data_IF_968148695971
#
_entry.id   IF_968148695971
#
_cell.length_a   1.000
_cell.length_b   1.000
_cell.length_c   1.000
_cell.angle_alpha   90.00
_cell.angle_beta   90.00
_cell.angle_gamma   90.00
#
_symmetry.space_group_name_H-M   'P 1'
#
loop_
_entity.id
_entity.type
_entity.pdbx_description
1 polymer ?
#
# COMPACT_ATOMS: atom_id res chain seq x y z
N UNK A 1 5.54 -25.96 -25.20
CA UNK A 1 3.92 -26.30 -25.23
C UNK A 1 3.57 -27.23 -26.46
N UNK A 2 2.97 -28.26 -25.93
CA UNK A 2 2.52 -29.60 -26.94
C UNK A 2 1.24 -28.72 -27.92
N UNK A 3 1.32 -28.28 -28.68
CA UNK A 3 0.56 -27.70 -29.87
C UNK A 3 -1.10 -27.68 -29.63
N UNK A 4 -1.60 -28.80 -28.98
CA UNK A 4 -3.08 -29.39 -28.41
C UNK A 4 -3.80 -29.09 -27.52
N UNK A 5 -3.01 -28.34 -26.30
CA UNK A 5 -3.30 -28.65 -25.16
C UNK A 5 -4.39 -27.44 -24.82
N UNK A 6 -4.00 -26.47 -25.70
CA UNK A 6 -4.94 -24.74 -25.36
C UNK A 6 -5.71 -25.27 -25.86
N UNK A 7 -6.46 -26.10 -26.77
CA UNK A 7 -7.99 -25.95 -27.44
C UNK A 7 -8.83 -26.74 -26.18
N UNK A 8 -8.13 -27.66 -25.52
CA UNK A 8 -9.02 -28.34 -24.20
C UNK A 8 -9.22 -27.37 -23.17
N UNK A 9 -8.74 -26.05 -23.13
CA UNK A 9 -8.71 -25.15 -21.99
C UNK A 9 -10.50 -23.77 -22.23
N UNK A 10 -10.88 -24.00 -24.20
CA UNK A 10 -11.84 -23.47 -24.64
C UNK A 10 -12.76 -24.40 -23.82
N UNK A 11 -14.00 -23.97 -23.45
CA UNK A 11 -15.41 -24.46 -23.45
C UNK A 11 -16.08 -24.42 -24.48
N UNK A 12 -15.58 -23.45 -25.35
CA UNK A 12 -16.37 -23.58 -27.05
C UNK A 12 -16.04 -24.50 -28.06
N UNK A 13 -15.05 -25.37 -27.61
CA UNK A 13 -13.95 -26.41 -28.13
C UNK A 13 -14.38 -27.49 -27.81
N UNK A 14 -15.08 -28.00 -26.78
CA UNK A 14 -16.01 -29.09 -26.36
C UNK A 14 -16.66 -29.81 -27.17
N UNK A 15 -16.14 -30.81 -28.41
CA UNK A 15 -16.80 -31.73 -29.02
C UNK A 15 -18.19 -32.17 -28.60
N UNK A 16 -19.59 -32.26 -29.64
CA UNK A 16 -21.03 -33.31 -28.86
C UNK A 16 -19.86 -34.64 -29.05
N UNK A 17 -20.86 -35.39 -27.78
CA UNK A 17 -21.04 -36.63 -27.22
C UNK A 17 -20.73 -37.73 -28.82
N UNK A 18 -21.85 -37.18 -30.00
CA UNK A 18 -21.85 -38.31 -30.74
C UNK A 18 -20.79 -37.89 -31.73
N UNK A 19 -20.10 -37.11 -31.75
CA UNK A 19 -18.96 -36.63 -32.80
C UNK A 19 -18.17 -37.95 -32.73
N UNK A 20 -17.35 -38.33 -34.05
CA UNK A 20 -16.14 -39.39 -34.12
C UNK A 20 -14.93 -39.27 -33.35
N UNK A 21 -14.79 -37.69 -33.15
CA UNK A 21 -13.77 -37.51 -32.22
C UNK A 21 -13.68 -37.46 -31.03
N UNK A 22 -14.87 -37.27 -30.08
CA UNK A 22 -14.93 -37.66 -28.76
C UNK A 22 -13.99 -38.21 -27.97
N UNK A 23 -14.25 -39.20 -28.23
CA UNK A 23 -13.01 -40.05 -27.46
C UNK A 23 -11.91 -39.64 -27.79
N UNK A 24 -10.85 -39.35 -28.56
CA UNK A 24 -9.71 -38.46 -28.58
C UNK A 24 -9.50 -37.41 -27.85
N UNK A 25 -10.44 -36.50 -28.18
CA UNK A 25 -10.53 -35.38 -27.29
C UNK A 25 -10.68 -35.74 -25.92
N UNK A 26 -11.54 -36.95 -25.73
CA UNK A 26 -11.35 -37.04 -23.94
C UNK A 26 -10.38 -37.84 -23.64
N UNK A 27 -9.29 -38.21 -24.42
CA UNK A 27 -7.84 -38.57 -23.78
C UNK A 27 -7.04 -37.34 -23.77
N UNK A 28 -7.57 -36.47 -24.09
CA UNK A 28 -6.36 -35.25 -24.66
C UNK A 28 -7.08 -34.21 -23.24
N UNK A 29 -8.16 -34.21 -23.20
CA UNK A 29 -8.58 -33.39 -21.88
C UNK A 29 -8.13 -33.92 -20.52
N UNK A 30 -8.20 -35.14 -20.52
CA UNK A 30 -7.43 -35.82 -19.24
C UNK A 30 -5.95 -35.52 -18.93
N UNK A 31 -5.52 -35.57 -20.11
CA UNK A 31 -4.15 -35.66 -20.31
C UNK A 31 -4.11 -34.08 -19.92
N UNK A 32 -4.43 -32.33 -20.74
CA UNK A 32 -4.53 -31.16 -19.87
C UNK A 32 -5.38 -31.05 -18.51
N UNK A 33 -6.39 -31.74 -17.70
CA UNK A 33 -6.79 -31.87 -16.72
C UNK A 33 -5.28 -32.04 -15.84
N UNK A 34 -5.13 -33.42 -16.09
CA UNK A 34 -3.67 -34.02 -14.81
C UNK A 34 -2.56 -33.00 -15.04
N UNK A 35 -2.22 -32.88 -16.21
CA UNK A 35 -1.28 -31.51 -15.94
C UNK A 35 -1.37 -30.22 -15.44
N UNK A 36 -2.18 -29.51 -15.64
CA UNK A 36 -2.82 -28.31 -15.11
C UNK A 36 -2.93 -28.83 -13.42
N UNK A 37 -4.05 -29.83 -12.87
CA UNK A 37 -4.20 -30.19 -11.57
C UNK A 37 -2.24 -30.48 -11.44
N UNK A 38 -1.16 -31.12 -11.80
CA UNK A 38 -0.15 -31.44 -10.99
C UNK A 38 0.79 -30.23 -10.60
N UNK A 39 0.79 -29.20 -11.43
CA UNK A 39 1.30 -27.59 -11.74
C UNK A 39 0.77 -27.29 -10.67
N UNK A 40 -0.80 -27.45 -10.14
CA UNK A 40 -1.03 -26.06 -8.90
C UNK A 40 -0.96 -26.94 -7.21
N UNK A 41 -0.75 -26.01 -6.57
CA UNK A 41 -0.05 -26.12 -5.06
C UNK A 41 -0.75 -26.27 -4.40
N UNK A 42 -2.32 -25.78 -4.93
CA UNK A 42 -4.32 -26.23 -4.14
C UNK A 42 -5.14 -26.79 -4.75
N UNK A 43 -4.38 -28.47 -4.84
CA UNK A 43 -5.54 -29.37 -5.40
C UNK A 43 -6.95 -29.47 -4.99
N UNK A 44 -6.99 -29.26 -3.35
CA UNK A 44 -8.42 -28.78 -3.21
C UNK A 44 -9.33 -27.97 -3.75
N UNK A 45 -8.88 -27.10 -4.41
CA UNK A 45 -9.40 -25.72 -5.09
C UNK A 45 -10.16 -26.70 -6.59
N UNK A 46 -9.68 -27.77 -7.27
CA UNK A 46 -10.06 -28.17 -8.77
C UNK A 46 -10.89 -29.71 -8.45
N UNK A 47 -11.29 -29.55 -7.14
CA UNK A 47 -11.71 -30.92 -7.07
C UNK A 47 -12.79 -31.84 -7.56
N UNK A 48 -13.60 -30.79 -7.75
CA UNK A 48 -14.80 -30.95 -8.20
C UNK A 48 -15.05 -31.05 -9.94
N UNK A 49 -14.24 -30.47 -10.55
CA UNK A 49 -13.58 -30.13 -11.89
C UNK A 49 -13.68 -31.33 -12.90
N UNK A 50 -14.24 -31.57 -13.92
CA UNK A 50 -14.30 -32.80 -14.50
C UNK A 50 -13.56 -32.68 -15.85
N UNK A 51 -12.95 -31.65 -16.29
CA UNK A 51 -12.95 -31.30 -17.57
C UNK A 51 -11.02 -30.05 -17.39
N UNK A 52 -10.24 -29.99 -18.49
CA UNK A 52 -9.57 -29.21 -18.41
C UNK A 52 -10.27 -27.93 -18.59
N UNK A 53 -11.48 -27.78 -18.82
CA UNK A 53 -11.93 -26.03 -19.42
C UNK A 53 -12.79 -25.95 -17.57
N UNK A 54 -12.98 -26.95 -16.99
CA UNK A 54 -13.82 -26.62 -15.76
C UNK A 54 -12.44 -26.04 -15.20
N UNK A 55 -11.39 -26.84 -14.83
CA UNK A 55 -10.32 -26.52 -14.11
C UNK A 55 -9.67 -24.84 -13.72
N UNK A 56 -9.58 -24.73 -15.72
CA UNK A 56 -9.23 -23.54 -16.20
C UNK A 56 -10.13 -22.26 -15.46
N UNK A 57 -11.19 -22.43 -15.36
CA UNK A 57 -12.23 -21.49 -15.35
C UNK A 57 -12.30 -21.35 -13.90
N UNK A 58 -12.20 -22.71 -13.10
CA UNK A 58 -12.16 -22.39 -11.42
C UNK A 58 -11.09 -21.62 -10.94
N UNK A 59 -9.70 -21.70 -11.74
CA UNK A 59 -7.96 -21.20 -11.63
C UNK A 59 -8.56 -19.72 -11.55
N UNK A 60 -9.04 -19.59 -12.73
CA UNK A 60 -8.73 -18.07 -14.06
C UNK A 60 -10.22 -17.17 -12.53
N UNK A 61 -11.16 -17.60 -12.30
CA UNK A 61 -11.79 -17.11 -11.54
C UNK A 61 -11.53 -16.94 -10.04
N UNK A 62 -10.55 -18.05 -9.29
CA UNK A 62 -9.99 -17.88 -8.14
C UNK A 62 -9.08 -16.77 -8.08
N UNK A 63 -7.97 -16.79 -9.24
CA UNK A 63 -7.20 -15.74 -8.91
C UNK A 63 -7.70 -14.59 -9.54
N UNK A 64 -8.69 -14.47 -10.61
CA UNK A 64 -9.28 -13.16 -10.84
C UNK A 64 -9.75 -12.85 -9.83
N UNK A 65 -10.64 -13.03 -9.00
CA UNK A 65 -11.55 -12.72 -7.48
C UNK A 65 -10.35 -12.10 -6.51
N UNK A 66 -8.95 -13.32 -5.69
CA UNK A 66 -8.22 -13.04 -5.75
C UNK A 66 -7.58 -11.49 -5.94
N UNK A 67 -6.94 -11.46 -6.62
CA UNK A 67 -6.87 -10.04 -7.41
C UNK A 67 -7.48 -9.22 -7.43
N UNK A 68 -9.30 -9.20 -7.25
CA UNK A 68 -10.19 -7.82 -7.00
C UNK A 68 -10.01 -7.48 -5.62
N UNK A 69 -10.09 -9.39 -5.58
CA UNK A 69 -10.17 -8.73 -3.46
C UNK A 69 -8.40 -8.02 -3.23
N UNK A 70 -7.67 -7.98 -3.78
CA UNK A 70 -6.52 -7.50 -2.88
C UNK A 70 -6.26 -6.42 -3.73
N UNK A 71 -7.10 -6.12 -4.86
CA UNK A 71 -7.06 -4.59 -5.12
C UNK A 71 -8.03 -3.83 -4.77
N UNK A 72 -9.26 -4.37 -3.74
CA UNK A 72 -9.87 -3.75 -3.24
C UNK A 72 -9.21 -3.40 -1.63
N UNK A 73 -8.34 -4.49 -1.26
CA UNK A 73 -8.12 -4.18 -0.04
C UNK A 73 -6.87 -2.80 -0.50
N UNK A 74 -5.79 -2.93 -0.79
CA UNK A 74 -5.06 -2.10 -1.33
C UNK A 74 -5.78 -0.77 -1.87
N UNK A 75 -6.91 -0.23 -2.51
CA UNK A 75 -7.39 0.96 -2.71
C UNK A 75 -7.86 1.40 -1.34
N UNK A 76 -8.61 0.37 -0.68
CA UNK A 76 -8.94 0.33 0.80
C UNK A 76 -7.90 0.98 1.66
N UNK A 77 -6.58 0.84 1.96
CA UNK A 77 -5.53 0.48 2.57
C UNK A 77 -5.10 2.46 2.04
N UNK A 78 -4.71 2.43 0.57
CA UNK A 78 -4.63 3.71 0.27
C UNK A 78 -5.53 4.84 0.87
N UNK A 79 -7.02 4.74 0.93
CA UNK A 79 -7.68 5.75 1.36
C UNK A 79 -7.62 6.33 2.46
N UNK A 80 -7.59 5.02 3.40
CA UNK A 80 -7.14 5.58 4.71
C UNK A 80 -5.95 5.53 5.25
N UNK A 81 -5.19 5.75 4.47
CA UNK A 81 -3.63 5.95 4.62
C UNK A 81 -3.32 7.17 5.11
N UNK A 82 -2.95 7.59 5.83
CA UNK A 82 -3.19 8.85 6.56
C UNK A 82 -1.44 9.11 7.78
N UNK A 83 -1.15 10.08 7.11
CA UNK A 83 0.44 10.39 8.66
C UNK A 83 -0.67 11.38 9.65
N UNK A 84 0.11 10.23 10.48
CA UNK A 84 -0.35 10.22 12.23
C UNK A 84 0.41 12.12 12.54
N UNK A 85 -0.27 12.49 13.59
CA UNK A 85 0.43 14.01 14.11
C UNK A 85 1.31 13.21 14.75
N UNK A 86 2.55 14.54 14.45
CA UNK A 86 4.00 14.40 14.86
C UNK A 86 4.38 13.18 14.32
N UNK A 87 3.81 12.61 13.21
CA UNK A 87 4.49 11.45 12.73
C UNK A 87 5.38 11.78 11.53
N UNK A 88 5.99 10.58 11.50
CA UNK A 88 7.87 10.65 10.85
C UNK A 88 7.30 11.08 9.50
N UNK A 89 7.61 12.11 7.96
CA UNK A 89 7.52 12.16 7.06
C UNK A 89 7.74 11.34 5.91
N UNK A 90 9.50 11.37 6.42
CA UNK A 90 10.10 10.18 6.01
C UNK A 90 10.00 8.70 5.59
N UNK A 91 9.33 8.17 6.78
CA UNK A 91 8.87 6.95 6.78
C UNK A 91 7.52 7.12 5.71
N UNK A 92 6.56 8.11 5.85
CA UNK A 92 5.72 8.12 5.35
C UNK A 92 5.73 8.18 4.24
N UNK A 93 6.71 9.06 3.34
CA UNK A 93 7.04 8.43 1.94
C UNK A 93 7.75 7.49 2.04
N UNK A 94 8.49 6.89 2.17
CA UNK A 94 8.63 5.33 2.04
C UNK A 94 7.76 4.38 2.05
N UNK A 95 6.44 4.41 2.93
CA UNK A 95 5.27 3.31 2.99
C UNK A 95 3.96 3.95 1.81
N UNK A 96 4.50 5.18 1.68
CA UNK A 96 3.47 5.17 0.28
C UNK A 96 3.70 4.88 -0.74
N UNK A 97 5.35 4.84 -1.14
CA UNK A 97 5.65 4.15 -2.28
C UNK A 97 5.59 3.00 -2.61
N UNK A 98 5.95 2.34 -1.19
CA UNK A 98 5.26 0.65 -1.11
C UNK A 98 4.12 0.35 -1.06
N UNK A 99 3.08 0.88 -1.05
CA UNK A 99 1.72 1.45 -1.57
C UNK A 99 1.57 1.69 -2.77
N UNK A 100 2.15 2.57 -3.43
CA UNK A 100 2.14 2.82 -5.02
C UNK A 100 2.83 1.25 -5.83
N UNK A 101 3.76 0.93 -5.59
CA UNK A 101 4.34 -0.50 -6.05
C UNK A 101 3.43 -1.61 -5.66
N UNK A 102 2.75 -1.81 -4.90
CA UNK A 102 2.33 -2.66 -4.31
C UNK A 102 0.42 -2.82 -5.11
N UNK A 103 0.34 -1.59 -5.49
CA UNK A 103 -1.15 -1.51 -6.68
C UNK A 103 -0.45 -1.49 -7.85
N UNK A 104 1.20 -1.19 -8.22
CA UNK A 104 1.17 -1.54 -9.62
C UNK A 104 1.54 -2.73 -9.78
N UNK A 105 2.17 -3.86 -9.07
CA UNK A 105 1.86 -5.22 -9.10
C UNK A 105 0.21 -5.87 -9.37
N UNK A 106 -0.32 -5.07 -8.93
CA UNK A 106 -1.82 -5.86 -8.84
C UNK A 106 -2.45 -5.23 -10.61
N UNK A 107 -1.61 -4.74 -11.24
CA UNK A 107 -2.38 -4.01 -12.38
C UNK A 107 -3.52 -2.68 -11.81
N UNK A 108 -3.30 -2.10 -11.02
CA UNK A 108 -3.48 -0.80 -10.82
C UNK A 108 -2.41 0.19 -11.28
N UNK A 109 -2.23 0.76 -12.18
CA UNK A 109 -1.42 1.75 -13.06
C UNK A 109 -1.92 3.20 -11.93
N UNK A 110 -1.42 3.95 -11.45
CA UNK A 110 -1.94 5.28 -10.71
C UNK A 110 -1.12 6.45 -12.19
N UNK A 111 -1.02 7.27 -12.39
CA UNK A 111 -0.23 8.48 -13.18
C UNK A 111 0.13 9.21 -11.78
N UNK A 112 1.41 9.96 -12.42
CA UNK A 112 1.87 11.24 -11.56
C UNK A 112 1.28 12.26 -10.60
N UNK A 113 -0.06 12.30 -11.39
CA UNK A 113 -0.93 13.62 -10.92
C UNK A 113 -1.74 13.21 -9.71
N UNK A 114 -2.35 11.61 -10.04
CA UNK A 114 -3.32 11.30 -8.85
C UNK A 114 -1.98 10.90 -7.52
N UNK A 115 -1.01 10.33 -7.86
CA UNK A 115 0.12 9.92 -6.78
C UNK A 115 -0.09 11.17 -6.12
N UNK A 116 0.50 12.33 -6.83
CA UNK A 116 0.70 13.39 -5.89
C UNK A 116 -0.59 13.83 -5.42
N UNK A 117 -1.95 13.98 -5.87
CA UNK A 117 -3.27 13.88 -5.25
C UNK A 117 -3.38 13.17 -3.74
N UNK A 118 -2.88 11.81 -3.94
CA UNK A 118 -2.75 10.69 -2.76
C UNK A 118 -1.80 11.48 -1.84
N UNK A 119 -0.47 11.59 -2.12
CA UNK A 119 0.25 11.98 -1.26
C UNK A 119 -0.34 12.96 -0.23
N UNK A 120 -0.15 14.45 -0.96
CA UNK A 120 -0.93 15.30 -0.66
C UNK A 120 -2.14 15.38 0.60
N UNK A 121 -3.16 14.43 -0.12
CA UNK A 121 -4.33 13.98 0.59
C UNK A 121 -4.23 13.08 2.19
N UNK A 122 -2.89 12.85 2.32
CA UNK A 122 -2.78 11.64 3.06
C UNK A 122 -2.03 12.95 4.16
N UNK A 123 -1.51 13.52 3.95
CA UNK A 123 -0.86 14.35 4.92
C UNK A 123 -1.29 15.09 6.59
N UNK A 124 -0.76 15.13 7.33
CA UNK A 124 -1.51 15.18 8.81
C UNK A 124 -2.08 17.31 8.64
N UNK A 125 -2.95 17.78 9.35
CA UNK A 125 -3.09 18.68 9.54
C UNK A 125 -1.68 19.98 10.02
N UNK A 126 -0.95 19.43 10.39
CA UNK A 126 -0.12 19.86 10.54
C UNK A 126 0.95 20.20 9.17
N UNK A 127 0.98 19.74 8.31
CA UNK A 127 0.74 20.27 7.11
C UNK A 127 0.07 21.31 5.95
N UNK A 128 -0.85 21.54 6.65
CA UNK A 128 -2.15 22.38 6.08
C UNK A 128 -1.73 23.86 5.08
N UNK A 129 -0.81 24.50 5.98
CA UNK A 129 -0.56 25.40 4.91
C UNK A 129 0.09 24.77 3.89
N UNK A 130 1.33 24.15 4.25
CA UNK A 130 2.31 23.54 3.05
C UNK A 130 1.32 22.67 1.72
N UNK A 131 0.25 21.99 2.08
CA UNK A 131 -0.11 21.51 0.73
C UNK A 131 -1.16 22.69 0.18
N UNK A 132 -1.72 23.94 0.73
CA UNK A 132 -2.48 24.79 -0.20
C UNK A 132 -1.36 25.50 -0.87
N UNK A 133 -0.53 25.25 -0.85
CA UNK A 133 1.22 26.28 -1.16
C UNK A 133 1.18 25.94 -2.79
N UNK A 134 1.55 24.23 -2.36
CA UNK A 134 1.79 23.29 -3.53
C UNK A 134 0.19 23.22 -4.13
N UNK A 135 -0.77 23.41 -3.75
CA UNK A 135 -2.20 23.09 -4.56
C UNK A 135 -2.23 24.03 -5.28
N UNK A 136 -1.90 25.54 -4.95
CA UNK A 136 -2.11 27.19 -5.78
C UNK A 136 -0.75 26.67 -6.77
N UNK A 137 0.04 26.30 -6.46
CA UNK A 137 1.31 26.47 -7.29
C UNK A 137 1.12 25.32 -8.81
N UNK A 138 1.59 26.00 -9.92
CA UNK A 138 1.65 25.40 -10.96
C UNK A 138 2.38 24.31 -11.25
N UNK A 139 2.42 23.23 -12.13
CA UNK A 139 3.54 22.39 -12.53
C UNK A 139 4.57 22.01 -11.67
N UNK A 140 3.87 22.13 -10.28
CA UNK A 140 4.52 21.07 -9.09
C UNK A 140 4.24 19.39 -9.66
N UNK A 141 5.46 18.62 -9.52
CA UNK A 141 5.76 16.94 -10.07
C UNK A 141 5.64 16.57 -8.34
N UNK A 142 5.17 15.45 -8.31
CA UNK A 142 5.59 14.76 -7.15
C UNK A 142 7.33 14.85 -6.39
N UNK A 143 8.20 14.74 -7.24
CA UNK A 143 9.49 15.25 -6.20
C UNK A 143 9.66 16.44 -5.80
N UNK A 144 9.03 17.55 -6.21
CA UNK A 144 9.20 18.46 -5.75
C UNK A 144 8.27 18.91 -4.74
N UNK A 145 7.18 17.73 -4.46
CA UNK A 145 5.99 18.42 -3.64
C UNK A 145 6.85 17.74 -2.70
N UNK A 146 7.41 16.24 -2.23
CA UNK A 146 8.18 15.48 -1.72
C UNK A 146 9.17 16.65 -1.00
N UNK A 147 9.89 16.99 -1.72
CA UNK A 147 10.80 18.03 -1.28
C UNK A 147 10.52 19.07 0.13
N UNK A 148 9.58 19.90 -1.24
CA UNK A 148 8.89 20.89 0.12
C UNK A 148 8.46 20.58 1.63
N UNK A 149 7.77 19.30 1.05
CA UNK A 149 7.29 18.63 2.35
C UNK A 149 8.41 18.52 3.20
N UNK A 150 9.40 17.62 3.12
CA UNK A 150 10.49 17.27 3.40
C UNK A 150 11.52 18.78 4.03
N UNK A 151 11.33 19.61 3.76
CA UNK A 151 11.94 21.21 4.05
C UNK A 151 11.23 21.32 5.13
N UNK A 152 9.64 21.02 5.28
CA UNK A 152 8.67 21.60 6.61
C UNK A 152 8.90 20.80 7.72
N UNK A 153 9.05 19.83 7.37
CA UNK A 153 9.03 18.97 8.56
C UNK A 153 10.56 18.94 9.02
N UNK A 154 11.93 19.20 8.35
CA UNK A 154 12.85 19.50 9.54
C UNK A 154 12.95 20.96 9.41
N UNK A 155 12.00 21.79 9.13
CA UNK A 155 11.94 23.26 10.01
C UNK A 155 11.05 22.86 11.06
N UNK A 156 10.32 22.42 11.45
CA UNK A 156 9.15 21.74 12.39
C UNK A 156 10.34 20.90 13.63
N UNK A 157 10.87 20.14 13.42
CA UNK A 157 12.00 19.32 14.53
C UNK A 157 12.95 20.57 14.68
N UNK A 158 13.24 21.41 14.32
CA UNK A 158 14.48 22.46 14.90
C UNK A 158 13.46 23.45 15.76
N UNK A 159 12.49 23.29 14.94
CA UNK A 159 11.55 24.95 15.91
C UNK A 159 11.29 24.10 17.03
N UNK A 160 10.62 22.79 17.05
CA UNK A 160 10.31 21.97 18.14
C UNK A 160 11.55 21.60 19.13
N UNK A 161 13.20 21.20 18.48
CA UNK A 161 14.24 21.38 19.56
C UNK A 161 14.56 22.45 19.92
N UNK A 162 13.96 23.87 19.25
CA UNK A 162 14.43 25.00 19.98
C UNK A 162 13.52 25.20 21.55
N UNK A 163 12.23 24.96 21.06
CA UNK A 163 11.26 24.94 21.96
C UNK A 163 11.65 24.46 23.76
N UNK A 164 11.97 23.10 23.02
CA UNK A 164 11.99 22.36 24.39
C UNK A 164 13.12 22.40 25.13
N UNK A 165 14.05 23.41 24.42
CA UNK A 165 15.83 23.92 24.77
C UNK A 165 15.27 24.90 25.86
N UNK A 166 14.40 26.19 25.30
CA UNK A 166 13.72 27.47 25.53
C UNK A 166 12.88 26.77 27.25
N UNK A 167 12.02 25.65 26.87
CA UNK A 167 11.27 25.21 28.56
C UNK A 167 12.45 24.62 29.47
N UNK A 168 13.11 23.94 28.91
CA UNK A 168 14.29 23.26 30.05
C UNK A 168 15.34 24.46 30.79
N UNK A 169 15.68 25.13 29.79
CA UNK A 169 16.06 26.67 30.66
C UNK A 169 15.66 27.20 31.26
N UNK A 170 14.07 27.57 31.39
CA UNK A 170 12.92 28.66 32.08
C UNK A 170 12.60 27.40 33.40
N UNK A 171 12.92 26.31 33.16
CA UNK A 171 12.49 25.57 34.49
C UNK A 171 13.48 25.80 35.14
N UNK A 172 14.83 25.41 34.88
CA UNK A 172 15.81 25.29 35.50
C UNK A 172 16.44 26.45 35.91
N UNK A 173 16.04 27.79 35.23
CA UNK A 173 16.30 29.40 35.94
C UNK A 173 14.73 29.58 37.29
N UNK A 174 13.60 28.86 37.49
CA UNK A 174 12.67 28.55 38.78
C UNK A 174 13.20 28.14 39.26
N UNK A 175 13.41 26.74 39.14
CA UNK A 175 14.59 26.06 40.58
C UNK A 175 15.20 26.80 41.32
N UNK A 176 16.36 27.35 40.24
CA UNK A 176 17.34 27.85 40.86
C UNK A 176 17.03 29.20 41.89
N UNK A 177 15.78 30.52 41.02
CA UNK A 177 15.21 30.71 42.50
C UNK A 177 14.51 30.56 43.31
N UNK A 178 13.72 29.29 43.45
CA UNK A 178 13.09 29.22 44.58
C UNK A 178 14.44 28.40 45.35
N UNK A 179 15.19 27.74 45.09
CA UNK A 179 16.51 27.35 46.09
C UNK A 179 17.46 28.22 46.88
N UNK A 180 17.27 29.70 45.86
CA UNK A 180 17.70 30.68 46.87
C UNK A 180 17.01 31.12 47.57
N UNK A 181 16.11 31.32 47.51
CA UNK A 181 14.71 31.66 48.38
C UNK A 181 14.52 31.20 49.81
N UNK A 182 14.63 29.48 49.43
CA UNK A 182 14.32 28.77 50.39
C UNK A 182 16.00 28.75 51.70
N UNK A 183 16.84 29.24 50.71
CA UNK A 183 18.00 29.24 51.82
C UNK A 183 18.18 30.65 52.29
N UNK A 184 17.72 31.91 51.82
CA UNK A 184 17.49 33.24 52.24
C UNK A 184 16.81 33.16 53.40
N UNK A 185 15.74 32.39 53.35
CA UNK A 185 14.59 32.42 54.48
C UNK A 185 15.19 31.17 56.06
N UNK A 186 16.09 30.56 55.36
CA UNK A 186 16.08 29.90 56.49
C UNK A 186 17.47 30.64 57.57
N UNK A 187 18.51 31.31 56.73
CA UNK A 187 19.53 32.49 57.52
C UNK A 187 18.73 33.38 57.97
N UNK A 188 17.35 33.87 57.90
CA UNK A 188 16.74 34.79 58.42
C UNK A 188 15.99 34.28 59.83
N UNK A 189 16.15 33.67 60.13
CA UNK A 189 15.09 32.16 61.05
C UNK A 189 16.42 31.84 62.56
N UNK A 190 17.49 32.01 62.49
CA UNK A 190 18.62 31.57 63.00
C UNK A 190 19.85 33.02 63.10
#
# INVERSE_FOLDING_TARGET
>A
MRKGLIDHIDSAKIPQMDHPCFETWKVNDMKAYAIISMSISIQSLIRSAATASEVWQILHNFHLRRNIHNRVQKKKELYEFKLGKGGNVMNHFQQFEDLCLSMEALGSYKDEEEKLVFLLGSLSEDYDQMMKIIENSQGIDILQAKKMIRREYEIMIKKEASEVALRATRYKAKDFCVQKESKNSRRKLA
#
